data_IF_298073782164
#
_entry.id   IF_298073782164
#
_cell.length_a   1.000
_cell.length_b   1.000
_cell.length_c   1.000
_cell.angle_alpha   90.00
_cell.angle_beta   90.00
_cell.angle_gamma   90.00
#
_symmetry.space_group_name_H-M   'P 1'
#
loop_
_entity.id
_entity.type
_entity.pdbx_description
1 polymer ?
#
# COMPACT_ATOMS: atom_id res chain seq x y z
N UNK A 1 43.45 14.24 23.78
CA UNK A 1 41.46 13.97 24.32
C UNK A 1 41.08 13.56 22.89
N UNK A 2 41.15 13.58 21.67
CA UNK A 2 40.65 13.17 20.60
C UNK A 2 40.87 11.78 20.43
N UNK A 3 41.99 10.98 20.76
CA UNK A 3 42.45 10.06 20.58
C UNK A 3 41.78 8.63 21.51
N UNK A 4 41.18 8.90 22.46
CA UNK A 4 40.32 8.37 23.64
C UNK A 4 39.32 8.03 23.31
N UNK A 5 38.32 9.08 22.03
CA UNK A 5 37.11 9.02 21.96
C UNK A 5 36.77 7.85 20.56
N UNK A 6 38.15 7.97 19.69
CA UNK A 6 38.28 7.43 18.68
C UNK A 6 38.43 5.71 18.82
N UNK A 7 39.24 5.50 20.13
CA UNK A 7 39.55 3.88 20.51
C UNK A 7 38.07 3.31 20.67
N UNK A 8 37.36 4.34 21.67
CA UNK A 8 35.99 4.00 22.97
C UNK A 8 34.80 3.63 21.19
N UNK A 9 34.77 4.27 20.56
CA UNK A 9 33.82 4.23 18.96
C UNK A 9 34.34 2.91 18.12
N UNK A 10 35.64 2.79 18.53
CA UNK A 10 36.59 1.57 17.29
C UNK A 10 35.72 0.04 18.22
N UNK A 11 35.55 0.33 19.22
CA UNK A 11 35.68 -0.90 20.29
C UNK A 11 33.86 -1.54 20.46
N UNK A 12 33.34 -0.06 20.59
CA UNK A 12 31.94 -0.40 20.49
C UNK A 12 31.13 -0.72 19.04
N UNK A 13 32.17 -0.49 17.59
CA UNK A 13 31.90 -0.82 16.63
C UNK A 13 32.18 -2.80 16.49
N UNK A 14 33.36 -3.12 17.13
CA UNK A 14 33.84 -4.45 17.29
C UNK A 14 33.09 -4.87 17.95
N UNK A 15 32.34 -4.78 19.47
CA UNK A 15 31.50 -5.29 20.12
C UNK A 15 30.33 -5.44 19.23
N UNK A 16 29.52 -4.75 18.88
CA UNK A 16 28.80 -5.06 18.22
C UNK A 16 28.31 -5.66 17.24
N UNK A 17 29.53 -5.58 16.66
CA UNK A 17 29.66 -7.14 15.55
C UNK A 17 29.72 -8.27 15.94
N UNK A 18 30.69 -8.27 17.18
CA UNK A 18 31.08 -9.64 17.41
C UNK A 18 29.17 -10.29 17.88
N UNK A 19 28.76 -9.21 18.59
CA UNK A 19 27.33 -9.90 19.00
C UNK A 19 26.25 -10.09 17.84
N UNK A 20 26.66 -9.34 16.68
CA UNK A 20 25.33 -9.79 15.59
C UNK A 20 25.85 -10.67 15.34
N UNK A 21 27.13 -11.14 14.89
CA UNK A 21 27.96 -12.09 14.57
C UNK A 21 27.45 -13.34 15.36
N UNK A 22 27.18 -13.66 16.51
CA UNK A 22 27.07 -14.74 17.38
C UNK A 22 25.51 -14.92 17.14
N UNK A 23 24.80 -13.68 16.87
CA UNK A 23 23.31 -13.43 17.19
C UNK A 23 23.00 -14.40 15.85
N UNK A 24 23.21 -13.71 14.78
CA UNK A 24 23.27 -14.86 13.43
C UNK A 24 23.68 -16.33 13.36
N UNK A 25 24.72 -16.22 13.76
CA UNK A 25 25.01 -17.83 14.09
C UNK A 25 24.11 -18.98 14.54
N UNK A 26 24.06 -18.43 15.75
CA UNK A 26 22.76 -19.15 16.53
C UNK A 26 21.74 -19.08 16.27
N UNK A 27 20.82 -17.88 15.70
CA UNK A 27 19.72 -18.03 15.04
C UNK A 27 19.32 -18.95 13.56
N UNK A 28 20.64 -18.86 12.87
CA UNK A 28 20.60 -19.70 11.89
C UNK A 28 20.77 -20.99 12.37
N UNK A 29 21.31 -21.73 13.40
CA UNK A 29 21.13 -22.88 13.58
C UNK A 29 19.99 -23.45 14.31
N UNK A 30 19.13 -22.39 14.97
CA UNK A 30 17.97 -22.98 16.01
C UNK A 30 16.81 -22.91 14.27
N UNK A 31 16.86 -21.52 14.01
CA UNK A 31 16.15 -21.56 12.44
C UNK A 31 16.19 -23.30 11.32
N UNK A 32 17.68 -23.58 11.51
CA UNK A 32 17.32 -24.93 10.66
C UNK A 32 16.90 -26.07 11.91
N UNK A 33 17.66 -26.14 12.99
CA UNK A 33 17.09 -26.82 13.64
C UNK A 33 15.33 -27.41 13.75
N UNK A 34 14.55 -26.27 14.53
CA UNK A 34 12.97 -25.85 13.58
C UNK A 34 12.75 -26.79 12.42
N UNK A 35 13.11 -25.89 11.47
CA UNK A 35 12.91 -26.26 10.23
C UNK A 35 13.14 -28.08 10.03
N UNK A 36 14.00 -28.56 10.71
CA UNK A 36 14.23 -29.55 10.26
C UNK A 36 13.38 -30.89 11.16
N UNK A 37 12.30 -30.39 12.33
CA UNK A 37 11.06 -30.62 13.05
C UNK A 37 10.44 -30.90 12.64
N UNK A 38 9.85 -29.93 10.89
CA UNK A 38 8.66 -29.92 10.56
C UNK A 38 8.32 -31.12 9.46
N UNK A 39 7.51 -31.68 9.38
CA UNK A 39 7.43 -33.14 8.78
C UNK A 39 7.66 -32.74 7.09
N UNK A 40 7.82 -33.39 6.75
CA UNK A 40 8.16 -33.84 5.37
C UNK A 40 7.48 -32.86 4.08
N UNK A 41 6.07 -33.50 4.13
CA UNK A 41 5.22 -32.51 3.66
C UNK A 41 5.27 -30.42 3.35
N UNK A 42 5.51 -30.19 4.32
CA UNK A 42 5.41 -29.06 5.05
C UNK A 42 6.99 -28.39 4.74
N UNK A 43 7.63 -29.15 4.74
CA UNK A 43 9.10 -28.83 3.72
C UNK A 43 9.21 -27.98 2.70
N UNK A 44 8.24 -29.84 2.34
CA UNK A 44 8.45 -29.42 0.67
C UNK A 44 7.66 -28.18 0.12
N UNK A 45 6.20 -28.14 1.02
CA UNK A 45 5.95 -26.95 0.44
C UNK A 45 6.23 -25.53 0.35
N UNK A 46 7.36 -25.95 1.89
CA UNK A 46 8.32 -24.09 2.22
C UNK A 46 9.42 -24.41 0.89
N UNK A 47 9.44 -25.17 0.37
CA UNK A 47 10.70 -24.81 -0.41
C UNK A 47 10.00 -24.53 -2.31
N UNK A 48 8.73 -25.42 -2.11
CA UNK A 48 8.12 -24.69 -3.72
C UNK A 48 7.42 -23.53 -3.13
N UNK A 49 7.35 -22.74 -1.89
CA UNK A 49 6.76 -21.82 -1.96
C UNK A 49 8.00 -20.71 -2.55
N UNK A 50 8.63 -21.12 -3.36
CA UNK A 50 8.99 -19.73 -4.03
C UNK A 50 8.10 -18.87 -4.30
N UNK A 51 7.47 -17.98 -3.30
CA UNK A 51 7.42 -16.48 -3.66
C UNK A 51 8.07 -16.02 -4.61
N UNK A 52 7.54 -15.81 -5.86
CA UNK A 52 7.69 -14.99 -6.86
C UNK A 52 7.88 -13.99 -6.68
N UNK A 53 9.32 -13.31 -6.62
CA UNK A 53 9.43 -12.65 -6.13
C UNK A 53 8.53 -11.30 -7.34
N UNK A 54 7.86 -10.79 -6.63
CA UNK A 54 6.53 -10.61 -7.78
C UNK A 54 7.52 -8.80 -7.69
N UNK A 55 7.93 -8.82 -8.95
CA UNK A 55 8.13 -7.06 -9.03
C UNK A 55 7.19 -6.53 -8.80
N UNK A 56 7.49 -4.92 -8.00
CA UNK A 56 6.60 -3.65 -8.08
C UNK A 56 5.97 -3.64 -8.94
N UNK A 57 5.97 -3.88 -10.09
CA UNK A 57 5.44 -3.76 -11.59
C UNK A 57 4.36 -4.99 -11.35
N UNK A 58 4.93 -6.22 -11.19
CA UNK A 58 3.67 -7.35 -11.13
C UNK A 58 3.01 -7.02 -10.32
N UNK A 59 3.51 -6.90 -8.99
CA UNK A 59 2.09 -6.44 -7.61
C UNK A 59 1.14 -5.37 -8.03
N UNK A 60 1.83 -4.27 -8.39
CA UNK A 60 0.93 -3.36 -9.17
C UNK A 60 -0.19 -3.72 -10.15
N UNK A 61 -0.04 -4.49 -11.47
CA UNK A 61 -0.97 -5.17 -12.08
C UNK A 61 -1.86 -6.04 -11.26
N UNK A 62 -1.23 -6.92 -10.43
CA UNK A 62 -2.66 -8.13 -9.39
C UNK A 62 -3.26 -7.12 -9.15
N UNK A 63 -3.01 -6.12 -8.57
CA UNK A 63 -3.64 -5.34 -7.18
C UNK A 63 -4.54 -4.66 -8.26
N UNK A 64 -4.20 -4.11 -9.38
CA UNK A 64 -5.44 -3.53 -10.56
C UNK A 64 -6.24 -4.65 -10.91
N UNK A 65 -5.66 -5.45 -11.57
CA UNK A 65 -6.88 -6.69 -11.91
C UNK A 65 -7.77 -7.47 -10.79
N UNK A 66 -7.62 -7.49 -9.54
CA UNK A 66 -8.21 -7.38 -8.17
C UNK A 66 -9.55 -6.03 -8.18
N UNK A 67 -8.83 -5.15 -8.72
CA UNK A 67 -9.92 -4.04 -8.00
C UNK A 67 -10.55 -2.97 -9.51
N UNK A 68 -9.98 -3.50 -10.75
CA UNK A 68 -10.45 -2.56 -11.56
C UNK A 68 -10.80 -3.59 -12.80
N UNK A 69 -12.41 -3.06 -13.24
CA UNK A 69 -12.73 -4.10 -14.32
C UNK A 69 -12.35 -3.17 -15.22
N UNK A 70 -11.61 -3.61 -16.30
CA UNK A 70 -10.93 -2.68 -17.44
C UNK A 70 -12.48 -2.55 -18.70
N UNK A 71 -12.81 -3.76 -18.37
CA UNK A 71 -14.61 -3.73 -19.44
C UNK A 71 -15.96 -2.15 -19.15
N UNK A 72 -15.18 -1.66 -17.97
CA UNK A 72 -16.45 -1.06 -17.60
C UNK A 72 -15.87 0.45 -17.08
N UNK A 73 -16.52 1.40 -17.21
CA UNK A 73 -15.61 2.87 -17.51
C UNK A 73 -16.35 3.61 -16.28
N UNK A 74 -15.39 4.70 -16.16
CA UNK A 74 -15.92 5.82 -14.54
C UNK A 74 -15.55 4.51 -13.55
N UNK A 75 -16.26 5.23 -12.37
CA UNK A 75 -16.34 4.51 -10.96
C UNK A 75 -16.81 3.01 -11.13
N UNK A 76 -17.99 2.62 -11.87
CA UNK A 76 -18.09 1.48 -12.25
C UNK A 76 -17.50 -0.02 -12.63
N UNK A 77 -16.29 0.69 -13.15
CA UNK A 77 -15.37 -0.05 -12.95
C UNK A 77 -14.24 -0.51 -11.74
N UNK A 78 -14.07 -0.03 -10.66
CA UNK A 78 -13.77 -0.36 -9.26
C UNK A 78 -14.83 -1.14 -8.63
N UNK A 79 -14.16 -2.55 -8.78
CA UNK A 79 -14.60 -4.05 -7.95
C UNK A 79 -14.90 -4.03 -6.48
N UNK A 80 -13.37 -3.38 -5.96
CA UNK A 80 -12.60 -3.58 -4.95
C UNK A 80 -12.01 -2.37 -4.56
N UNK A 81 -11.37 -1.68 -2.95
CA UNK A 81 -11.22 -1.32 -2.83
C UNK A 81 -9.26 -1.13 -3.33
N UNK A 82 -8.57 -0.02 -3.79
CA UNK A 82 -7.47 -0.66 -4.18
C UNK A 82 -6.31 -0.30 -2.77
N UNK A 83 -7.21 0.27 -1.69
CA UNK A 83 -6.01 0.51 -0.56
C UNK A 83 -6.15 -0.48 0.48
N UNK A 84 -7.52 -1.43 0.58
CA UNK A 84 -8.01 -2.18 1.60
C UNK A 84 -8.50 -3.99 0.73
N UNK A 85 -8.96 -3.64 -0.51
CA UNK A 85 -9.13 -4.77 -1.42
C UNK A 85 -10.97 -5.19 -0.43
N UNK A 86 -11.93 -3.93 0.25
CA UNK A 86 -12.84 -4.20 0.47
C UNK A 86 -13.81 -4.16 -0.89
N UNK A 87 -14.67 -4.73 -0.73
CA UNK A 87 -16.04 -4.34 -2.10
C UNK A 87 -16.98 -3.35 -1.26
N UNK A 88 -16.95 -2.74 -0.28
CA UNK A 88 -17.77 -2.01 0.23
C UNK A 88 -17.57 -0.74 -0.45
N UNK A 89 -17.77 -0.32 -1.83
CA UNK A 89 -17.99 0.50 -2.23
C UNK A 89 -19.10 1.07 -2.70
N UNK A 90 -19.42 2.42 -2.63
CA UNK A 90 -20.02 3.56 -2.75
C UNK A 90 -19.87 4.76 -3.67
N UNK A 91 -20.90 4.66 -4.61
CA UNK A 91 -21.35 5.83 -5.84
C UNK A 91 -21.50 6.87 -5.39
N UNK A 92 -21.36 8.10 -4.99
CA UNK A 92 -21.90 8.86 -4.49
C UNK A 92 -21.91 10.32 -5.51
N UNK A 93 -22.18 11.15 -5.01
CA UNK A 93 -21.97 12.69 -5.68
C UNK A 93 -21.99 13.95 -4.32
N UNK A 94 -20.84 14.70 -4.48
CA UNK A 94 -20.63 15.62 -3.82
C UNK A 94 -20.19 17.16 -4.63
N UNK A 95 -20.25 18.51 -3.32
CA UNK A 95 -20.70 19.36 -3.57
C UNK A 95 -18.99 19.47 -4.27
N UNK A 96 -18.69 20.06 -5.46
CA UNK A 96 -17.67 20.52 -5.75
C UNK A 96 -17.39 22.11 -5.79
N UNK A 97 -18.76 22.97 -6.19
CA UNK A 97 -18.35 24.48 -6.41
C UNK A 97 -19.82 24.92 -6.15
N UNK A 98 -20.16 26.45 -5.42
CA UNK A 98 -20.90 26.67 -5.23
C UNK A 98 -20.68 28.06 -5.75
N UNK A 99 -21.31 28.66 -6.72
CA UNK A 99 -20.76 30.44 -7.06
C UNK A 99 -22.05 31.32 -6.36
N UNK A 100 -21.01 31.78 -5.58
CA UNK A 100 -21.72 32.80 -4.46
C UNK A 100 -21.99 34.03 -5.15
N UNK A 101 -21.26 34.24 -6.23
CA UNK A 101 -21.54 35.64 -6.58
C UNK A 101 -23.21 35.78 -7.76
N UNK A 102 -24.03 36.01 -6.66
CA UNK A 102 -25.36 36.22 -7.18
C UNK A 102 -25.45 37.70 -7.48
N UNK A 103 -25.59 38.17 -9.14
CA UNK A 103 -26.27 39.56 -9.16
C UNK A 103 -27.57 39.21 -9.78
N UNK A 104 -28.76 39.91 -9.40
CA UNK A 104 -30.07 39.68 -10.16
C UNK A 104 -30.19 40.95 -11.26
N UNK A 105 -29.95 40.17 -12.42
CA UNK A 105 -30.17 40.42 -13.60
C UNK A 105 -29.47 40.65 -14.83
N UNK A 106 -28.41 39.88 -14.67
CA UNK A 106 -27.24 39.52 -15.50
C UNK A 106 -27.86 37.53 -15.54
N UNK A 107 -27.92 37.31 -17.13
CA UNK A 107 -28.85 36.16 -17.17
C UNK A 107 -28.47 34.80 -16.85
N UNK A 108 -26.95 34.56 -16.24
CA UNK A 108 -26.72 32.79 -15.67
C UNK A 108 -26.72 32.99 -14.34
N UNK A 109 -27.80 32.26 -14.68
CA UNK A 109 -28.42 31.11 -13.29
C UNK A 109 -27.39 29.97 -12.96
N UNK A 110 -26.64 30.17 -11.91
CA UNK A 110 -25.68 28.96 -11.52
C UNK A 110 -26.10 28.07 -10.82
N UNK A 111 -26.56 27.17 -10.98
CA UNK A 111 -26.66 25.57 -10.00
C UNK A 111 -25.16 25.55 -9.40
N UNK A 112 -25.75 24.67 -8.14
CA UNK A 112 -24.70 24.06 -7.32
C UNK A 112 -23.95 23.09 -8.46
N UNK A 113 -22.82 22.80 -8.60
CA UNK A 113 -22.02 22.04 -9.14
C UNK A 113 -21.29 20.53 -8.31
N UNK A 114 -22.24 19.50 -8.86
CA UNK A 114 -21.63 18.09 -8.16
C UNK A 114 -20.85 17.27 -9.10
N UNK A 115 -19.97 16.49 -8.61
CA UNK A 115 -18.55 15.61 -8.91
C UNK A 115 -19.00 13.86 -8.64
N UNK A 116 -19.14 13.54 -9.86
CA UNK A 116 -18.77 11.83 -8.58
C UNK A 116 -17.85 11.73 -7.91
N UNK A 117 -18.48 10.74 -7.07
CA UNK A 117 -17.19 9.99 -6.25
C UNK A 117 -17.26 8.68 -5.86
N UNK A 118 -16.40 8.34 -5.54
CA UNK A 118 -16.17 6.61 -5.22
C UNK A 118 -15.72 6.73 -3.77
N UNK A 119 -16.23 5.84 -2.95
CA UNK A 119 -16.11 6.08 -1.47
C UNK A 119 -16.03 4.35 -1.07
N UNK A 120 -14.61 4.05 0.08
CA UNK A 120 -15.11 2.98 0.74
C UNK A 120 -15.27 3.34 2.07
N UNK A 121 -16.48 1.95 2.66
CA UNK A 121 -17.13 2.17 3.56
C UNK A 121 -16.07 2.01 4.72
N UNK A 122 -14.94 0.88 4.43
CA UNK A 122 -14.30 -0.01 5.44
C UNK A 122 -12.95 1.15 6.28
N UNK A 123 -11.90 1.52 4.87
CA UNK A 123 -11.16 2.36 5.24
C UNK A 123 -11.07 3.95 4.53
N UNK A 124 -12.37 4.07 4.45
CA UNK A 124 -12.42 5.80 4.21
C UNK A 124 -11.70 6.24 2.71
N UNK A 125 -11.08 5.20 1.59
CA UNK A 125 -10.35 5.66 0.67
C UNK A 125 -11.75 6.37 -0.36
N UNK A 126 -10.99 7.61 -1.05
CA UNK A 126 -12.36 8.36 -1.89
C UNK A 126 -11.88 8.94 -3.22
N UNK A 127 -11.96 8.81 -4.35
CA UNK A 127 -11.53 9.22 -5.41
C UNK A 127 -12.89 9.85 -6.12
N UNK A 128 -12.25 11.40 -6.38
CA UNK A 128 -13.29 11.76 -6.90
C UNK A 128 -12.89 12.29 -9.08
N UNK A 129 -14.10 12.28 -10.21
CA UNK A 129 -13.59 12.78 -11.27
C UNK A 129 -12.72 13.67 -11.48
N UNK A 130 -12.60 14.74 -10.62
CA UNK A 130 -11.70 15.86 -10.40
C UNK A 130 -10.13 15.33 -10.33
N UNK A 131 -10.03 14.07 -9.23
CA UNK A 131 -8.27 13.94 -9.45
C UNK A 131 -8.09 13.18 -10.88
N UNK A 132 -8.71 12.95 -11.85
CA UNK A 132 -8.37 12.21 -12.58
C UNK A 132 -7.12 13.27 -14.06
N UNK A 133 -8.05 14.88 -13.69
CA UNK A 133 -7.50 15.77 -14.60
C UNK A 133 -6.43 16.72 -14.21
N UNK A 134 -5.91 16.26 -13.24
CA UNK A 134 -4.32 16.57 -12.99
C UNK A 134 -3.03 16.05 -13.37
N UNK A 135 -3.26 14.86 -13.94
CA UNK A 135 -2.09 13.86 -14.90
C UNK A 135 -1.66 14.62 -16.01
#
# INVERSE_FOLDING_TARGET
MIISSIFSFVLGLIASWIIAHFYYKKSNHDQNDLFNKLPEYIRQGLLEDQREKLSVKELNELIRLKTIDDMKKGFDAFKACPQCGSNSLTIGKELYDVDVDYKPGEGESFYPSYVECITCGDCGWKKTEADDLEL
#
